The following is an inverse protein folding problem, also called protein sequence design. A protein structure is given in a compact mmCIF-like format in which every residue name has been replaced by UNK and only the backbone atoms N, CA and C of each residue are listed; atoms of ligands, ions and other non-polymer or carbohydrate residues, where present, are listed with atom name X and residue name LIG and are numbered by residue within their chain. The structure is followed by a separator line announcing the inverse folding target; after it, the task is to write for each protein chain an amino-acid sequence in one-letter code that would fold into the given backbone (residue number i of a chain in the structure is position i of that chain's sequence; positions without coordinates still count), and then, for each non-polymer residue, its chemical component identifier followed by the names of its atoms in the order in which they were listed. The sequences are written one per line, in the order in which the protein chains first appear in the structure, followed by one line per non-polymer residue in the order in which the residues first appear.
data_IF_905861808678
#
_entry.id   IF_905861808678
#
_cell.length_a   1.000
_cell.length_b   1.000
_cell.length_c   1.000
_cell.angle_alpha   90.00
_cell.angle_beta   90.00
_cell.angle_gamma   90.00
#
_symmetry.space_group_name_H-M   'P 1'
#
loop_
_entity.id
_entity.type
_entity.pdbx_description
1 polymer ?
#
# COMPACT_ATOMS: atom_id res chain seq x y z
N UNK A 1 14.21 24.97 1.08
CA UNK A 1 13.63 24.21 -0.24
C UNK A 1 12.13 23.74 0.35
N UNK A 2 11.34 24.41 -0.85
CA UNK A 2 10.04 24.20 -0.79
C UNK A 2 9.63 23.13 -1.80
N UNK A 3 9.18 22.23 -1.02
CA UNK A 3 8.47 20.95 -1.46
C UNK A 3 6.99 21.31 -2.29
N UNK A 4 7.47 21.49 -3.48
CA UNK A 4 5.96 21.48 -4.64
C UNK A 4 4.95 20.56 -3.91
N UNK A 5 3.79 21.35 -3.57
CA UNK A 5 3.32 19.95 -3.14
C UNK A 5 2.36 19.50 -3.95
N UNK A 6 2.41 18.52 -4.28
CA UNK A 6 1.49 17.14 -4.92
C UNK A 6 0.08 17.30 -5.09
N UNK A 7 -0.10 17.19 -6.64
CA UNK A 7 -1.10 17.51 -7.40
C UNK A 7 -1.71 16.05 -7.29
N UNK A 8 -1.33 15.23 -6.97
CA UNK A 8 -1.83 13.98 -6.40
C UNK A 8 -2.56 13.94 -5.25
N UNK A 9 -3.73 13.70 -4.82
CA UNK A 9 -4.72 13.69 -3.44
C UNK A 9 -3.78 12.58 -2.72
N UNK A 10 -3.22 12.06 -2.88
CA UNK A 10 -3.01 10.18 -2.40
C UNK A 10 -1.46 10.41 -1.62
N UNK A 11 -0.95 11.40 -2.34
CA UNK A 11 0.39 12.70 -1.63
C UNK A 11 0.04 13.08 -0.41
N UNK A 12 -0.89 13.45 -0.23
CA UNK A 12 -1.25 14.91 0.80
C UNK A 12 -2.02 13.74 2.12
N UNK A 13 -2.39 12.56 1.50
CA UNK A 13 -2.80 11.52 3.06
C UNK A 13 -1.56 11.27 3.89
N UNK A 14 -1.78 11.25 4.97
CA UNK A 14 -1.01 10.58 6.27
C UNK A 14 -0.90 9.63 6.09
N UNK A 15 0.63 9.16 6.47
CA UNK A 15 0.82 7.72 5.91
C UNK A 15 -0.35 6.41 6.46
N UNK A 16 -0.44 6.47 7.85
CA UNK A 16 -1.83 5.70 8.14
C UNK A 16 -2.85 5.45 7.56
N UNK A 17 -3.47 6.74 6.74
CA UNK A 17 -4.48 6.87 6.10
C UNK A 17 -4.50 5.47 5.19
N UNK A 18 -3.40 6.16 4.05
CA UNK A 18 -2.64 5.06 2.99
C UNK A 18 -2.87 3.70 2.98
N UNK A 19 -2.37 3.66 4.58
CA UNK A 19 -1.84 2.06 5.10
C UNK A 19 -3.68 1.20 5.11
N UNK A 20 -4.50 2.15 5.74
CA UNK A 20 -5.58 1.80 5.34
C UNK A 20 -6.36 1.32 4.32
N UNK A 21 -6.54 2.26 3.32
CA UNK A 21 -6.58 1.75 2.01
C UNK A 21 -6.56 0.89 1.46
N UNK A 22 -4.67 0.81 1.71
CA UNK A 22 -4.32 -0.67 0.88
C UNK A 22 -5.24 -2.21 1.91
N UNK A 23 -5.11 -1.87 3.24
CA UNK A 23 -5.73 -3.13 4.11
C UNK A 23 -6.93 -3.43 3.62
N UNK A 24 -7.91 -2.24 3.13
CA UNK A 24 -8.79 -2.37 2.85
C UNK A 24 -9.03 -2.89 1.21
N UNK A 25 -8.17 -2.86 0.58
CA UNK A 25 -7.97 -3.22 -1.10
C UNK A 25 -7.20 -5.10 -1.01
N UNK A 26 -6.92 -5.50 0.03
CA UNK A 26 -6.75 -7.16 0.49
C UNK A 26 -7.60 -8.03 -0.45
N UNK A 27 -7.55 -8.73 -0.81
CA UNK A 27 -8.51 -9.37 -1.85
C UNK A 27 -9.05 -10.99 0.01
N UNK A 28 -10.39 -10.63 -0.64
CA UNK A 28 -11.50 -11.44 0.91
C UNK A 28 -11.39 -12.72 0.62
N UNK A 29 -11.04 -12.99 -0.05
CA UNK A 29 -11.70 -14.99 -0.67
C UNK A 29 -10.81 -14.60 -1.89
N UNK A 30 -9.91 -15.91 -1.79
CA UNK A 30 -8.92 -16.60 -3.22
C UNK A 30 -7.00 -16.90 -2.85
N UNK A 31 -7.17 -17.27 -3.70
CA UNK A 31 -5.49 -17.30 -4.04
C UNK A 31 -4.83 -16.43 -3.86
N UNK A 32 -3.48 -15.85 -3.12
CA UNK A 32 -2.55 -15.05 -3.21
C UNK A 32 -2.42 -14.75 -4.58
N UNK A 33 -2.46 -13.90 -5.63
CA UNK A 33 -2.05 -13.17 -6.64
C UNK A 33 -0.95 -12.26 -6.71
N UNK A 34 0.37 -12.09 -7.44
CA UNK A 34 0.93 -10.87 -7.68
C UNK A 34 0.40 -9.70 -8.40
N UNK A 35 -0.26 -9.56 -8.90
CA UNK A 35 -1.39 -8.57 -9.11
C UNK A 35 -1.98 -8.27 -8.44
N UNK A 36 -2.46 -8.79 -7.06
CA UNK A 36 -3.30 -8.45 -6.10
C UNK A 36 -2.51 -7.33 -4.53
N UNK A 37 -3.07 -7.07 -4.41
CA UNK A 37 -2.24 -6.38 -2.99
C UNK A 37 -1.85 -7.33 -2.27
N UNK A 38 -0.87 -7.63 -1.25
CA UNK A 38 0.05 -6.12 -0.83
C UNK A 38 1.23 -5.99 -1.97
N UNK A 39 1.05 -7.03 -3.52
CA UNK A 39 2.18 -6.84 -3.98
C UNK A 39 2.02 -5.80 -4.84
N UNK A 40 1.06 -5.52 -5.85
CA UNK A 40 0.94 -4.92 -6.72
C UNK A 40 1.02 -3.71 -6.09
N UNK A 41 0.47 -3.18 -4.98
CA UNK A 41 0.61 -1.63 -4.43
C UNK A 41 2.08 -1.36 -3.87
N UNK A 42 2.81 -2.56 -3.64
CA UNK A 42 3.86 -2.32 -3.25
C UNK A 42 5.16 -1.54 -4.26
N UNK A 43 4.39 -1.87 -5.65
CA UNK A 43 5.41 -1.83 -7.02
C UNK A 43 5.13 -0.31 -7.42
N UNK A 44 4.19 0.13 -6.80
CA UNK A 44 3.89 1.35 -7.45
C UNK A 44 5.06 2.56 -7.39
N UNK A 45 5.00 2.43 -6.50
CA UNK A 45 6.73 3.57 -6.19
C UNK A 45 7.09 3.66 -4.47
N UNK A 46 8.22 3.95 -4.51
CA UNK A 46 9.22 3.73 -2.95
C UNK A 46 8.41 4.47 -2.08
N UNK A 47 7.57 5.39 -2.07
CA UNK A 47 6.67 6.01 -0.62
C UNK A 47 5.88 4.98 -0.35
N UNK A 48 5.35 4.39 -1.48
CA UNK A 48 4.20 3.22 -0.72
C UNK A 48 4.46 2.00 -0.74
N UNK A 49 5.74 1.47 -1.04
CA UNK A 49 6.87 0.28 -0.63
C UNK A 49 6.93 0.79 0.60
N UNK A 50 7.15 1.17 0.94
CA UNK A 50 7.63 1.98 2.55
C UNK A 50 6.59 1.74 3.03
N UNK A 51 5.25 2.50 2.83
CA UNK A 51 4.31 2.22 3.38
C UNK A 51 3.76 0.49 3.85
N UNK A 52 3.69 0.13 2.86
CA UNK A 52 3.30 -0.99 3.00
C UNK A 52 4.17 -2.12 3.59
N UNK A 53 5.51 -2.36 3.39
CA UNK A 53 6.31 -2.59 4.46
C UNK A 53 6.10 -2.78 5.89
N UNK A 54 5.70 -1.16 6.11
CA UNK A 54 5.90 -1.05 7.72
C UNK A 54 4.14 -0.93 7.95
N UNK A 55 3.37 -2.35 7.22
CA UNK A 55 1.92 -1.95 7.53
C UNK A 55 2.19 -4.39 8.04
N UNK A 56 2.20 -4.53 9.15
CA UNK A 56 2.31 -5.60 8.89
C UNK A 56 0.83 -7.01 8.80
N UNK A 57 0.03 -5.94 9.04
CA UNK A 57 -1.79 -6.54 8.33
C UNK A 57 -1.75 -6.92 7.14
N UNK A 58 -0.83 -6.25 6.13
CA UNK A 58 -0.91 -6.45 4.69
C UNK A 58 -0.36 -7.80 4.63
N UNK A 59 0.35 -8.31 4.48
CA UNK A 59 1.54 -9.44 4.78
C UNK A 59 1.25 -10.51 5.21
N UNK A 60 -0.04 -10.59 6.79
CA UNK A 60 -0.66 -11.59 7.43
C UNK A 60 -0.74 -12.95 6.70
N UNK A 61 -1.38 -12.33 5.25
CA UNK A 61 -1.54 -13.94 4.56
C UNK A 61 -0.97 -14.59 3.39
N UNK A 62 0.10 -14.10 3.26
CA UNK A 62 1.44 -14.60 2.34
C UNK A 62 1.24 -15.80 2.42
N UNK A 63 1.48 -17.20 1.74
CA UNK A 63 2.01 -18.11 2.35
C UNK A 63 3.22 -18.41 1.19
N UNK A 64 4.11 -18.84 1.52
CA UNK A 64 5.46 -19.28 0.73
C UNK A 64 5.58 -20.33 0.28
#
# INVERSE_FOLDING_TARGET
MTSTPSIYPIHRLPPELVAHIFISSLPKIGRPNRNWAPLNISSVCMSWRQIAISTPPLWSRIHI
#
